data_IF_597740676277
#
_entry.id   IF_597740676277
#
_cell.length_a   1.000
_cell.length_b   1.000
_cell.length_c   1.000
_cell.angle_alpha   90.00
_cell.angle_beta   90.00
_cell.angle_gamma   90.00
#
_symmetry.space_group_name_H-M   'P 1'
#
loop_
_entity.id
_entity.type
_entity.pdbx_description
1 polymer ?
#
# COMPACT_ATOMS: atom_id res chain seq x y z
N UNK A 1 -13.91 2.47 3.73
CA UNK A 1 -13.02 1.03 4.42
C UNK A 1 -12.54 0.12 3.96
N UNK A 2 -13.28 -0.69 3.03
CA UNK A 2 -12.91 -1.99 2.24
C UNK A 2 -11.50 -1.63 1.09
N UNK A 3 -11.48 -0.52 0.86
CA UNK A 3 -10.52 -0.24 -0.29
C UNK A 3 -9.19 -0.37 0.27
N UNK A 4 -9.17 0.84 1.89
CA UNK A 4 -8.30 1.09 2.52
C UNK A 4 -7.65 -0.31 3.29
N UNK A 5 -8.50 -1.13 3.31
CA UNK A 5 -8.33 -2.28 4.43
C UNK A 5 -7.48 -3.37 3.01
N UNK A 6 -8.12 -3.14 2.22
CA UNK A 6 -7.44 -4.31 1.12
C UNK A 6 -6.06 -3.64 0.43
N UNK A 7 -6.18 -2.23 0.47
CA UNK A 7 -4.83 -1.66 -0.04
C UNK A 7 -3.62 -1.70 1.02
N UNK A 8 -4.26 -2.23 2.30
CA UNK A 8 -3.18 -2.11 3.63
C UNK A 8 -2.61 -4.18 3.51
N UNK A 9 -4.04 -4.45 3.23
CA UNK A 9 -3.25 -6.30 3.10
C UNK A 9 -2.46 -6.65 1.76
N UNK A 10 -2.77 -5.68 0.81
CA UNK A 10 -1.95 -6.22 -0.16
C UNK A 10 -0.34 -5.38 0.45
N UNK A 11 -0.49 -4.22 0.52
CA UNK A 11 0.74 -3.94 0.89
C UNK A 11 1.22 -4.76 1.71
N UNK A 12 1.11 -5.53 2.92
CA UNK A 12 1.58 -6.04 3.84
C UNK A 12 2.28 -7.30 3.34
N UNK A 13 1.59 -7.98 2.54
CA UNK A 13 1.77 -9.33 1.55
C UNK A 13 3.25 -8.81 0.88
N UNK A 14 2.67 -7.75 0.14
CA UNK A 14 4.15 -7.08 -0.88
C UNK A 14 5.07 -6.60 -0.11
N UNK A 15 5.37 -6.03 1.28
CA UNK A 15 6.42 -6.38 2.56
C UNK A 15 6.71 -7.08 3.16
N UNK A 16 6.16 -8.39 3.15
CA UNK A 16 6.58 -9.24 3.74
C UNK A 16 7.46 -10.40 2.91
N UNK A 17 6.92 -10.75 1.10
CA UNK A 17 7.09 -10.91 -0.02
C UNK A 17 9.16 -10.42 -0.20
N UNK A 18 9.00 -8.54 -0.03
CA UNK A 18 10.41 -8.13 -0.66
C UNK A 18 10.94 -8.27 0.99
N UNK A 19 10.69 -8.35 2.16
CA UNK A 19 11.61 -8.65 3.29
C UNK A 19 12.29 -9.54 3.28
N UNK A 20 11.34 -10.58 2.86
CA UNK A 20 11.93 -12.48 3.11
C UNK A 20 13.06 -12.29 1.72
N UNK A 21 12.71 -11.75 0.48
CA UNK A 21 13.34 -11.85 -0.73
C UNK A 21 14.85 -11.31 -0.13
N UNK A 22 14.86 -9.98 0.53
CA UNK A 22 16.11 -9.81 0.93
C UNK A 22 16.74 -10.63 2.13
N UNK A 23 15.72 -11.46 2.49
CA UNK A 23 16.42 -12.30 4.32
C UNK A 23 17.29 -13.55 3.65
N UNK A 24 16.63 -14.06 2.32
CA UNK A 24 17.62 -15.70 1.88
C UNK A 24 17.98 -15.17 0.64
N UNK A 25 18.43 -13.77 0.57
CA UNK A 25 19.40 -13.60 -0.64
C UNK A 25 20.66 -13.88 -0.16
N UNK A 26 21.56 -14.86 -1.22
CA UNK A 26 23.06 -15.58 -0.72
C UNK A 26 23.80 -15.51 -1.85
N UNK A 27 24.69 -14.48 -2.18
CA UNK A 27 25.88 -14.59 -3.14
C UNK A 27 26.29 -15.74 -3.88
N UNK A 28 26.63 -16.87 -2.75
CA UNK A 28 26.67 -17.93 -3.29
C UNK A 28 25.96 -19.48 -3.58
N UNK A 29 24.22 -19.14 -3.58
CA UNK A 29 23.31 -19.89 -3.80
C UNK A 29 22.48 -19.34 -4.72
N UNK A 30 22.94 -20.08 -5.75
CA UNK A 30 21.93 -19.92 -6.99
C UNK A 30 20.35 -20.20 -6.69
N UNK A 31 19.76 -21.15 -6.01
CA UNK A 31 18.65 -21.87 -5.64
C UNK A 31 18.09 -20.46 -4.79
N UNK A 32 18.96 -19.45 -3.81
CA UNK A 32 18.43 -19.10 -2.95
C UNK A 32 17.97 -17.50 -3.67
N UNK A 33 18.70 -17.32 -4.31
CA UNK A 33 18.92 -16.04 -5.59
C UNK A 33 17.47 -15.87 -6.83
N UNK A 34 17.09 -17.19 -7.13
CA UNK A 34 15.86 -17.25 -7.57
C UNK A 34 14.99 -17.30 -7.13
N UNK A 35 14.93 -17.91 -5.79
CA UNK A 35 13.98 -17.96 -4.95
C UNK A 35 13.56 -16.32 -4.54
N UNK A 36 14.69 -15.54 -4.03
CA UNK A 36 14.49 -14.06 -3.71
C UNK A 36 13.92 -13.31 -5.16
N UNK A 37 14.38 -13.90 -6.37
CA UNK A 37 14.25 -13.07 -7.95
C UNK A 37 12.38 -12.83 -8.16
N UNK A 38 11.67 -14.62 -7.28
CA UNK A 38 10.29 -14.73 -7.34
C UNK A 38 9.50 -13.58 -6.51
N UNK A 39 9.86 -14.12 -5.38
CA UNK A 39 9.02 -12.97 -4.41
C UNK A 39 9.44 -11.35 -4.47
N UNK A 40 10.81 -10.87 -5.04
CA UNK A 40 10.93 -9.48 -5.35
C UNK A 40 10.23 -9.36 -6.48
N UNK A 41 9.68 -10.10 -7.76
CA UNK A 41 8.93 -9.57 -8.84
C UNK A 41 7.50 -10.11 -8.60
N UNK A 42 7.35 -10.68 -7.41
CA UNK A 42 5.13 -10.87 -6.92
C UNK A 42 5.27 -9.58 -6.05
N UNK A 43 6.59 -9.51 -5.24
CA UNK A 43 6.44 -8.14 -4.02
C UNK A 43 6.41 -6.69 -4.51
N UNK A 44 6.78 -6.54 -5.49
CA UNK A 44 7.07 -5.13 -5.60
C UNK A 44 5.35 -4.68 -6.46
N UNK A 45 4.88 -5.34 -7.30
CA UNK A 45 3.53 -5.03 -7.62
C UNK A 45 2.52 -5.05 -6.49
N UNK A 46 2.50 -6.06 -5.68
CA UNK A 46 1.30 -6.04 -4.72
C UNK A 46 1.78 -5.22 -4.05
N UNK A 47 3.29 -4.31 -3.88
CA UNK A 47 3.23 -3.64 -2.60
C UNK A 47 2.92 -2.30 -2.94
N UNK A 48 3.43 -1.95 -4.37
CA UNK A 48 3.05 -0.91 -5.20
C UNK A 48 1.39 -0.91 -5.11
N UNK A 49 1.08 -1.55 -5.49
CA UNK A 49 -0.55 -1.49 -5.64
C UNK A 49 -1.23 -1.19 -3.83
N UNK A 50 -0.98 -2.05 -3.90
CA UNK A 50 -1.48 -1.80 -1.77
C UNK A 50 -1.07 -0.35 -1.09
N UNK A 51 -0.06 -0.08 -1.55
CA UNK A 51 0.41 1.73 -0.92
C UNK A 51 -0.47 2.58 -1.91
N UNK A 52 -0.49 2.68 -2.99
CA UNK A 52 -1.74 3.78 -4.05
C UNK A 52 -2.64 3.05 -3.40
N UNK A 53 -3.76 2.27 -3.02
CA UNK A 53 -4.90 2.22 -2.59
C UNK A 53 -4.96 3.32 -1.59
N UNK A 54 -4.02 2.83 -0.57
CA UNK A 54 -4.16 3.03 1.14
C UNK A 54 -3.79 4.38 0.77
N UNK A 55 -2.94 5.19 0.19
CA UNK A 55 -2.57 6.86 -0.20
C UNK A 55 -4.09 7.28 -0.70
N UNK A 56 -4.57 6.62 -2.11
CA UNK A 56 -5.55 7.29 -2.69
C UNK A 56 -6.97 7.18 -1.44
N UNK A 57 -7.23 6.04 -1.07
CA UNK A 57 -8.32 6.56 0.05
C UNK A 57 -8.46 7.05 1.16
N UNK A 58 -7.04 7.75 1.93
CA UNK A 58 -7.04 8.63 2.71
C UNK A 58 -6.57 10.05 2.38
N UNK A 59 -6.27 10.03 0.58
CA UNK A 59 -6.32 11.33 0.20
C UNK A 59 -7.95 11.60 -0.35
N UNK A 60 -8.79 10.65 -0.62
CA UNK A 60 -10.06 10.86 -0.69
C UNK A 60 -11.06 10.90 0.47
N UNK A 61 -10.91 10.94 1.44
CA UNK A 61 -11.35 10.80 3.42
C UNK A 61 -10.97 12.43 3.28
N UNK A 62 -9.61 12.69 3.47
CA UNK A 62 -8.97 14.12 3.61
C UNK A 62 -9.58 15.14 2.89
N UNK A 63 -10.15 15.03 1.60
CA UNK A 63 -10.44 15.90 0.45
C UNK A 63 -12.41 15.82 0.89
N UNK A 64 -12.96 14.92 0.83
CA UNK A 64 -14.44 14.95 1.18
C UNK A 64 -14.77 15.47 2.17
N UNK A 65 -13.70 15.52 3.42
CA UNK A 65 -13.75 16.33 4.78
C UNK A 65 -14.01 17.63 4.96
N UNK A 66 -12.96 18.07 3.74
CA UNK A 66 -12.43 19.64 3.32
C UNK A 66 -14.31 20.06 2.62
N UNK A 67 -14.59 19.27 1.54
CA UNK A 67 -15.67 19.61 1.37
C UNK A 67 -16.89 19.67 2.29
N UNK A 68 -17.59 18.97 3.18
CA UNK A 68 -18.05 19.12 4.11
C UNK A 68 -17.86 20.63 4.89
N UNK A 69 -16.46 20.63 5.68
CA UNK A 69 -16.28 21.84 6.33
C UNK A 69 -16.46 23.40 5.59
N UNK A 70 -16.49 23.15 4.36
CA UNK A 70 -16.49 24.43 3.79
C UNK A 70 -18.61 24.97 3.80
N UNK A 71 -19.53 23.59 3.16
CA UNK A 71 -20.75 23.30 3.00
C UNK A 71 -21.62 23.91 4.94
N UNK A 72 -20.64 23.03 5.76
CA UNK A 72 -21.32 23.86 7.27
C UNK A 72 -21.25 25.27 7.85
N UNK A 73 -19.66 25.90 7.28
CA UNK A 73 -19.26 27.66 7.65
C UNK A 73 -20.56 28.30 7.15
N UNK A 74 -21.19 27.88 5.89
CA UNK A 74 -22.30 28.78 4.95
C UNK A 74 -23.22 29.09 5.86
N UNK A 75 -23.68 27.89 6.34
CA UNK A 75 -25.16 27.68 7.36
C UNK A 75 -25.47 28.40 8.68
N UNK A 76 -23.73 29.03 9.10
CA UNK A 76 -24.11 29.53 10.72
C UNK A 76 -24.21 31.04 9.99
N UNK A 77 -23.93 31.68 9.22
CA UNK A 77 -24.18 33.37 8.23
C UNK A 77 -25.46 33.71 7.88
N UNK A 78 -26.43 33.09 8.25
CA UNK A 78 -27.83 33.02 8.15
C UNK A 78 -28.95 32.74 8.93
#
# INVERSE_FOLDING_TARGET
MIIRAIGTVLLGIGFVALATAAFIRDPAALDANIGAGVLTLAGIPLGAIGLALTIAAGAYEAWKRRGRRRRGARRRTT
#
